data_IF_997027066874
#
_entry.id   IF_997027066874
#
_cell.length_a   1.000
_cell.length_b   1.000
_cell.length_c   1.000
_cell.angle_alpha   90.00
_cell.angle_beta   90.00
_cell.angle_gamma   90.00
#
_symmetry.space_group_name_H-M   'P 1'
#
loop_
_entity.id
_entity.type
_entity.pdbx_description
1 polymer ?
#
# COMPACT_ATOMS: atom_id res chain seq x y z
N UNK A 1 38.65 23.78 16.34
CA UNK A 1 37.94 23.29 15.21
C UNK A 1 37.63 21.73 15.44
N UNK A 2 36.33 21.47 14.64
CA UNK A 2 35.98 19.95 14.80
C UNK A 2 35.37 19.58 16.36
N UNK A 3 34.02 19.46 16.57
CA UNK A 3 32.82 18.90 15.57
C UNK A 3 31.45 18.49 16.57
N UNK A 4 30.52 19.49 16.43
CA UNK A 4 29.38 18.79 17.21
C UNK A 4 28.29 19.12 16.30
N UNK A 5 28.21 19.01 15.04
CA UNK A 5 26.71 18.36 14.41
C UNK A 5 25.79 17.94 15.00
N UNK A 6 25.70 18.29 16.16
CA UNK A 6 24.39 17.75 17.03
C UNK A 6 23.26 17.02 15.98
N UNK A 7 23.01 15.98 15.50
CA UNK A 7 21.95 15.28 14.69
C UNK A 7 21.03 16.09 15.42
N UNK A 8 19.89 15.96 13.48
CA UNK A 8 18.62 16.60 13.86
C UNK A 8 17.81 15.46 14.90
N UNK A 9 18.65 14.05 14.64
CA UNK A 9 17.66 13.24 15.32
C UNK A 9 18.11 13.21 16.68
N UNK A 10 19.28 13.56 17.25
CA UNK A 10 19.42 13.19 18.42
C UNK A 10 18.00 14.89 19.46
N UNK A 11 18.40 16.36 18.37
CA UNK A 11 17.60 16.79 18.98
C UNK A 11 15.87 16.77 18.84
N UNK A 12 15.80 15.81 17.98
CA UNK A 12 14.20 15.32 17.95
C UNK A 12 13.44 14.32 19.09
N UNK A 13 14.76 13.03 19.22
CA UNK A 13 14.98 12.41 20.17
C UNK A 13 14.42 13.09 21.75
N UNK A 14 15.10 13.97 21.96
CA UNK A 14 15.27 14.45 23.12
C UNK A 14 13.39 15.49 23.04
N UNK A 15 13.62 16.12 21.94
CA UNK A 15 12.29 17.08 21.89
C UNK A 15 10.71 15.73 21.77
N UNK A 16 11.21 14.98 21.68
CA UNK A 16 9.52 14.32 21.88
C UNK A 16 9.98 13.39 22.86
N UNK A 17 10.71 13.40 24.13
CA UNK A 17 10.82 12.35 25.15
C UNK A 17 11.58 11.22 24.53
N UNK A 18 12.58 10.47 24.92
CA UNK A 18 13.59 9.45 24.45
C UNK A 18 12.53 7.92 25.09
N UNK A 19 12.80 7.04 24.04
CA UNK A 19 11.85 5.84 24.38
C UNK A 19 11.03 6.08 22.48
N UNK A 20 11.28 5.26 21.56
CA UNK A 20 10.06 5.40 20.54
C UNK A 20 8.53 5.85 20.61
N UNK A 21 8.66 6.92 20.73
CA UNK A 21 6.96 7.28 20.79
C UNK A 21 6.62 6.86 19.88
N UNK A 22 5.40 6.02 20.95
CA UNK A 22 4.45 5.09 19.75
C UNK A 22 3.21 6.38 19.62
N UNK A 23 3.27 6.79 18.57
CA UNK A 23 2.43 7.80 17.77
C UNK A 23 1.14 7.09 18.34
N UNK A 24 0.44 8.04 19.26
CA UNK A 24 -1.06 7.51 19.67
C UNK A 24 -1.74 7.72 18.72
N UNK A 25 -1.81 6.80 18.00
CA UNK A 25 -2.78 7.07 16.69
C UNK A 25 -4.11 7.80 17.57
N UNK A 26 -4.48 8.76 17.39
CA UNK A 26 -5.97 9.26 17.68
C UNK A 26 -7.02 8.45 17.07
N UNK A 27 -7.83 8.02 18.57
CA UNK A 27 -8.95 6.64 18.27
C UNK A 27 -9.79 7.13 17.07
N UNK A 28 -9.99 8.09 16.50
CA UNK A 28 -10.71 8.58 15.32
C UNK A 28 -9.87 8.01 13.91
N UNK A 29 -8.54 7.93 14.07
CA UNK A 29 -7.76 7.44 12.92
C UNK A 29 -8.27 5.99 12.84
N UNK A 30 -7.69 5.22 13.96
CA UNK A 30 -8.23 4.03 14.53
C UNK A 30 -9.33 3.44 13.83
N UNK A 31 -10.26 4.50 14.18
CA UNK A 31 -11.96 3.97 13.52
C UNK A 31 -11.74 3.76 12.18
N UNK A 32 -11.34 4.70 11.40
CA UNK A 32 -10.93 5.10 10.17
C UNK A 32 -10.26 3.76 9.52
N UNK A 33 -8.79 3.72 10.02
CA UNK A 33 -8.66 2.30 9.60
C UNK A 33 -9.18 0.93 9.62
N UNK A 34 -9.85 0.96 11.08
CA UNK A 34 -10.36 -0.62 11.14
C UNK A 34 -11.86 -0.53 9.70
N UNK A 35 -12.62 0.67 9.51
CA UNK A 35 -13.59 1.02 8.38
C UNK A 35 -13.07 0.46 6.91
N UNK A 36 -11.61 0.99 6.62
CA UNK A 36 -10.75 1.26 5.71
C UNK A 36 -10.53 -0.42 5.33
N UNK A 37 -10.20 -1.23 6.19
CA UNK A 37 -9.97 -2.49 6.27
C UNK A 37 -11.34 -3.59 5.72
N UNK A 38 -12.61 -3.19 6.54
CA UNK A 38 -13.55 -3.96 5.89
C UNK A 38 -14.03 -3.79 4.92
N UNK A 39 -13.54 -2.23 4.04
CA UNK A 39 -13.69 -2.10 2.84
C UNK A 39 -13.34 -2.81 1.93
N UNK A 40 -12.02 -2.83 2.17
CA UNK A 40 -10.76 -3.24 1.90
C UNK A 40 -11.40 -5.35 1.26
N UNK A 41 -11.34 -5.71 2.75
CA UNK A 41 -11.77 -7.01 2.42
C UNK A 41 -13.11 -7.41 1.84
N UNK A 42 -13.80 -6.75 2.05
CA UNK A 42 -15.33 -6.94 0.91
C UNK A 42 -14.92 -6.38 -0.37
N UNK A 43 -13.81 -5.90 -0.96
CA UNK A 43 -13.88 -5.60 -2.36
C UNK A 43 -12.93 -6.82 -2.82
N UNK A 44 -11.80 -7.17 -2.11
CA UNK A 44 -11.47 -8.62 -2.34
C UNK A 44 -12.02 -9.68 -2.76
N UNK A 45 -12.76 -10.09 -1.60
CA UNK A 45 -13.62 -11.10 -1.44
C UNK A 45 -15.02 -11.10 -2.31
N UNK A 46 -15.80 -10.05 -2.41
CA UNK A 46 -16.78 -9.26 -2.75
C UNK A 46 -17.17 -9.53 -4.72
N UNK A 47 -15.76 -8.68 -4.94
CA UNK A 47 -15.65 -7.75 -6.61
C UNK A 47 -14.43 -8.74 -7.00
N UNK A 48 -12.99 -8.89 -6.57
CA UNK A 48 -12.25 -8.92 -7.31
C UNK A 48 -11.75 -10.38 -7.04
N UNK A 49 -12.13 -11.03 -6.20
CA UNK A 49 -12.27 -12.67 -6.42
C UNK A 49 -13.11 -13.59 -7.53
N UNK A 50 -14.27 -12.71 -7.30
CA UNK A 50 -14.73 -13.27 -8.34
C UNK A 50 -15.13 -12.83 -9.98
N UNK A 51 -14.45 -11.59 -9.74
CA UNK A 51 -13.86 -10.94 -11.51
C UNK A 51 -12.45 -11.91 -12.08
N UNK A 52 -11.38 -12.27 -11.34
CA UNK A 52 -10.30 -12.71 -11.70
C UNK A 52 -10.57 -14.66 -11.78
N UNK A 53 -11.48 -14.69 -11.38
CA UNK A 53 -12.04 -16.58 -11.15
C UNK A 53 -12.52 -16.24 -13.00
N UNK A 54 -13.19 -15.40 -13.29
CA UNK A 54 -14.30 -14.88 -14.60
C UNK A 54 -13.49 -14.83 -15.79
N UNK A 55 -12.36 -13.83 -15.76
CA UNK A 55 -11.74 -12.94 -16.32
C UNK A 55 -10.49 -12.91 -16.47
N UNK A 56 -9.11 -13.34 -17.65
CA UNK A 56 -8.26 -12.89 -17.72
C UNK A 56 -7.86 -11.05 -17.94
N UNK A 57 -6.90 -10.80 -16.59
CA UNK A 57 -7.24 -9.12 -16.18
C UNK A 57 -5.34 -8.59 -16.58
N UNK A 58 -5.39 -7.30 -16.93
CA UNK A 58 -4.53 -6.46 -17.51
C UNK A 58 -4.54 -5.28 -16.71
N UNK A 59 -3.54 -5.15 -15.76
CA UNK A 59 -3.49 -3.73 -15.06
C UNK A 59 -2.41 -2.76 -15.74
N UNK A 60 -3.23 -1.41 -16.29
CA UNK A 60 -1.87 -0.77 -16.47
C UNK A 60 -1.37 0.29 -15.01
N UNK A 61 -0.50 0.49 -14.98
CA UNK A 61 0.08 0.80 -13.33
C UNK A 61 0.92 2.05 -13.91
N UNK A 62 0.45 3.21 -13.52
CA UNK A 62 1.54 4.64 -13.18
C UNK A 62 2.06 5.00 -11.87
N UNK A 63 2.35 3.71 -11.06
CA UNK A 63 2.41 4.00 -9.88
C UNK A 63 2.27 5.42 -9.09
N UNK A 64 0.80 5.90 -9.76
CA UNK A 64 0.12 6.85 -8.56
C UNK A 64 -0.63 5.82 -7.75
N UNK A 65 -1.11 6.78 -6.82
CA UNK A 65 -1.74 5.82 -5.66
C UNK A 65 -3.22 5.05 -6.39
N UNK A 66 -3.81 5.26 -7.11
CA UNK A 66 -5.01 4.72 -7.52
C UNK A 66 -4.52 3.49 -8.03
N UNK A 67 -3.72 3.36 -8.76
CA UNK A 67 -3.06 2.68 -9.73
C UNK A 67 -2.22 1.49 -8.84
N UNK A 68 -1.74 2.15 -7.68
CA UNK A 68 -1.45 1.12 -6.60
C UNK A 68 -2.26 0.72 -5.63
N UNK A 69 -3.02 1.16 -5.32
CA UNK A 69 -4.38 0.82 -5.00
C UNK A 69 -5.19 -0.43 -5.39
N UNK A 70 -5.01 -0.13 -6.71
CA UNK A 70 -5.70 -0.90 -7.60
C UNK A 70 -4.99 -2.44 -7.68
N UNK A 71 -3.79 -2.38 -7.77
CA UNK A 71 -2.63 -3.23 -8.02
C UNK A 71 -2.53 -4.09 -6.80
N UNK A 72 -2.45 -3.66 -5.78
CA UNK A 72 -2.49 -4.18 -4.41
C UNK A 72 -3.79 -5.16 -4.02
N UNK A 73 -4.98 -4.74 -4.52
CA UNK A 73 -6.33 -5.16 -4.25
C UNK A 73 -6.46 -6.69 -5.42
N UNK A 74 -5.62 -6.89 -6.59
CA UNK A 74 -5.38 -7.55 -7.60
C UNK A 74 -4.57 -8.80 -7.17
N UNK A 75 -3.27 -8.29 -6.55
CA UNK A 75 -2.39 -8.85 -5.93
C UNK A 75 -2.59 -9.82 -4.65
N UNK A 76 -3.51 -9.15 -3.98
CA UNK A 76 -4.02 -9.83 -2.49
C UNK A 76 -5.15 -11.15 -2.87
N UNK A 77 -6.20 -10.52 -3.68
CA UNK A 77 -6.48 -11.61 -4.30
C UNK A 77 -6.15 -12.64 -5.21
N UNK A 78 -5.06 -12.63 -5.47
CA UNK A 78 -4.38 -13.95 -6.40
C UNK A 78 -3.62 -14.89 -5.28
N UNK A 79 -3.06 -14.18 -4.49
CA UNK A 79 -2.48 -14.40 -3.06
C UNK A 79 -3.20 -15.45 -2.43
N UNK A 80 -4.79 -14.54 -2.00
CA UNK A 80 -5.60 -15.43 -1.27
C UNK A 80 -6.74 -16.65 -2.22
N UNK A 81 -6.20 -16.25 -3.64
CA UNK A 81 -6.86 -17.51 -4.49
C UNK A 81 -6.10 -18.89 -4.04
N UNK A 82 -4.46 -18.32 -4.15
CA UNK A 82 -3.59 -19.45 -4.65
C UNK A 82 -3.84 -20.27 -2.83
N UNK A 83 -3.69 -19.27 -2.24
CA UNK A 83 -3.37 -20.37 -0.78
C UNK A 83 -4.51 -21.01 -0.15
N UNK A 84 -5.94 -20.55 -1.01
CA UNK A 84 -7.35 -21.73 -0.97
C UNK A 84 -7.30 -22.36 -1.81
N UNK A 85 -6.85 -22.91 -3.21
CA UNK A 85 -6.51 -23.63 -3.95
C UNK A 85 -7.76 -23.05 -5.29
N UNK A 86 -8.24 -21.57 -4.98
CA UNK A 86 -9.54 -21.55 -5.80
C UNK A 86 -8.85 -20.93 -7.27
N UNK A 87 -9.62 -21.83 -8.45
CA UNK A 87 -8.61 -21.53 -9.68
C UNK A 87 -9.41 -19.96 -10.06
N UNK A 88 -8.35 -19.64 -11.04
CA UNK A 88 -8.22 -18.39 -11.43
C UNK A 88 -8.46 -18.59 -13.45
N UNK A 89 -8.69 -17.59 -14.28
CA UNK A 89 -9.03 -17.74 -15.86
C UNK A 89 -7.50 -17.69 -15.67
N UNK A 90 -6.09 -16.82 -14.93
CA UNK A 90 -4.82 -16.58 -15.98
C UNK A 90 -4.15 -16.09 -14.65
N UNK A 91 -3.01 -15.67 -15.28
CA UNK A 91 -2.35 -14.57 -14.39
C UNK A 91 -2.46 -13.72 -13.86
N UNK A 92 -2.12 -12.61 -13.23
CA UNK A 92 -2.13 -11.16 -13.19
C UNK A 92 -0.99 -10.22 -14.34
N UNK A 93 -1.51 -9.55 -15.26
CA UNK A 93 -0.44 -9.17 -16.18
C UNK A 93 -0.54 -7.91 -15.51
N UNK A 94 0.63 -7.19 -15.25
CA UNK A 94 0.79 -5.53 -14.69
C UNK A 94 1.27 -5.04 -16.40
N UNK A 95 1.24 -3.51 -16.39
CA UNK A 95 1.80 -3.01 -17.48
C UNK A 95 2.33 -1.14 -16.78
N UNK A 96 3.51 -1.28 -17.04
CA UNK A 96 4.41 0.05 -16.33
C UNK A 96 4.69 0.60 -17.85
N UNK A 97 4.37 1.70 -17.97
CA UNK A 97 5.46 2.59 -19.01
C UNK A 97 6.31 3.65 -18.19
N UNK A 98 7.43 3.60 -18.57
CA UNK A 98 8.41 4.73 -17.50
C UNK A 98 8.95 5.62 -19.01
N UNK A 99 7.85 7.07 -18.31
CA UNK A 99 7.88 8.24 -19.34
C UNK A 99 9.39 8.31 -19.27
N UNK A 100 10.61 8.37 -18.11
CA UNK A 100 11.65 8.96 -18.05
C UNK A 100 11.15 10.71 -17.66
N UNK A 101 10.55 10.92 -17.40
CA UNK A 101 9.93 12.09 -17.01
C UNK A 101 9.92 12.37 -14.88
N UNK A 102 11.19 12.88 -14.67
CA UNK A 102 11.32 12.87 -13.40
C UNK A 102 10.23 13.72 -12.71
N UNK A 103 9.85 13.36 -11.56
CA UNK A 103 8.62 13.63 -10.62
C UNK A 103 8.82 14.96 -10.03
N UNK A 104 8.41 15.79 -10.34
CA UNK A 104 8.06 17.17 -9.94
C UNK A 104 7.91 17.40 -8.28
N UNK A 105 7.37 16.32 -7.78
CA UNK A 105 7.08 16.07 -6.16
C UNK A 105 8.70 15.48 -5.50
N UNK A 106 9.80 14.94 -6.08
CA UNK A 106 10.35 14.61 -5.49
C UNK A 106 12.09 15.30 -4.90
N UNK A 107 11.72 16.83 -4.94
CA UNK A 107 12.43 17.39 -4.77
C UNK A 107 12.24 18.36 -3.41
#
# INVERSE_FOLDING_TARGET
MLSHVVGLAEVEASLLGGELAVANIDPRREAIFAAARELYESLIEGRILPLIQAHKIRLACSMGKDSLTLLNLFVEAHRRAKERDIPVAGPLIVTHADTKIESPVMS
#
